data_IF_696258498696
#
_entry.id   IF_696258498696
#
_cell.length_a   1.000
_cell.length_b   1.000
_cell.length_c   1.000
_cell.angle_alpha   90.00
_cell.angle_beta   90.00
_cell.angle_gamma   90.00
#
_symmetry.space_group_name_H-M   'P 1'
#
loop_
_entity.id
_entity.type
_entity.pdbx_description
1 polymer ?
#
# COMPACT_ATOMS: atom_id res chain seq x y z
N UNK A 1 7.07 -10.18 -5.90
CA UNK A 1 6.16 -8.46 -5.53
C UNK A 1 6.00 -7.51 -6.79
N UNK A 2 6.66 -7.23 -6.89
CA UNK A 2 6.92 -6.48 -8.53
C UNK A 2 6.21 -7.37 -10.04
N UNK A 3 6.56 -8.30 -10.14
CA UNK A 3 6.14 -9.14 -10.76
C UNK A 3 4.72 -9.43 -10.51
N UNK A 4 3.84 -9.34 -10.02
CA UNK A 4 2.44 -9.57 -9.45
C UNK A 4 1.97 -8.36 -9.53
N UNK A 5 2.54 -7.02 -8.93
CA UNK A 5 2.09 -6.09 -9.17
C UNK A 5 1.95 -4.96 -10.49
N UNK A 6 2.75 -5.63 -11.19
CA UNK A 6 2.91 -5.38 -12.93
C UNK A 6 1.65 -5.54 -13.62
N UNK A 7 1.54 -6.53 -13.14
CA UNK A 7 0.15 -6.85 -14.17
C UNK A 7 -1.29 -6.63 -13.46
N UNK A 8 -1.08 -5.58 -12.18
CA UNK A 8 -2.53 -5.01 -11.77
C UNK A 8 -2.67 -4.03 -12.73
N UNK A 9 -4.16 -3.78 -12.70
CA UNK A 9 -4.26 -2.06 -12.68
C UNK A 9 -4.23 -0.85 -12.31
N UNK A 10 -3.95 0.14 -12.77
CA UNK A 10 -3.91 1.14 -12.10
C UNK A 10 -5.49 1.57 -10.99
N UNK A 11 -6.07 1.02 -11.37
CA UNK A 11 -7.97 0.64 -10.45
C UNK A 11 -7.65 -0.54 -10.09
N UNK A 12 -7.96 -0.83 -9.22
CA UNK A 12 -8.07 -2.12 -8.51
C UNK A 12 -9.79 -2.70 -8.43
N UNK A 13 -10.23 -3.51 -8.94
CA UNK A 13 -11.49 -3.94 -8.58
C UNK A 13 -11.66 -4.84 -6.83
N UNK A 14 -12.39 -4.63 -6.24
CA UNK A 14 -12.33 -4.97 -4.81
C UNK A 14 -13.73 -5.74 -4.39
N UNK A 15 -13.91 -6.45 -4.22
CA UNK A 15 -14.85 -7.09 -3.80
C UNK A 15 -15.63 -7.37 -2.28
N UNK A 16 -17.12 -6.98 -1.93
CA UNK A 16 -17.31 -7.00 -0.24
C UNK A 16 -17.70 -8.57 -0.12
N UNK A 17 -17.58 -8.70 0.82
CA UNK A 17 -17.62 -7.82 2.38
C UNK A 17 -15.70 -7.21 2.48
N UNK A 18 -15.22 -6.19 2.57
CA UNK A 18 -14.16 -6.07 2.72
C UNK A 18 -13.93 -5.08 3.78
N UNK A 19 -12.62 -5.20 4.65
CA UNK A 19 -12.69 -4.37 5.61
C UNK A 19 -11.08 -3.24 4.90
N UNK A 20 -11.53 -1.70 5.22
CA UNK A 20 -10.96 -1.09 4.59
C UNK A 20 -10.00 -0.52 5.46
N UNK A 21 -8.67 0.14 5.32
CA UNK A 21 -7.59 0.64 6.37
C UNK A 21 -6.93 1.54 5.94
N UNK A 22 -6.97 2.88 6.47
CA UNK A 22 -6.26 3.84 5.98
C UNK A 22 -4.28 3.69 6.79
N UNK A 23 -4.38 4.80 6.89
CA UNK A 23 -2.80 5.46 7.09
C UNK A 23 -2.22 4.48 8.42
N UNK A 24 -1.23 3.81 8.07
CA UNK A 24 -0.38 3.08 9.16
C UNK A 24 0.87 3.68 9.08
N UNK A 25 1.87 4.05 8.61
CA UNK A 25 2.98 5.34 8.90
C UNK A 25 4.02 4.52 9.76
N UNK A 26 4.28 3.45 9.73
CA UNK A 26 5.39 2.80 10.37
C UNK A 26 4.61 1.64 11.83
N UNK A 27 3.55 2.33 12.13
CA UNK A 27 3.25 1.73 12.87
C UNK A 27 2.71 -0.10 13.48
N UNK A 28 3.71 -0.33 13.16
CA UNK A 28 3.49 -2.05 12.87
C UNK A 28 2.96 -2.71 13.91
N UNK A 29 3.05 -2.37 15.18
CA UNK A 29 2.41 -3.35 16.15
C UNK A 29 0.52 -2.76 16.17
N UNK A 30 0.53 -1.89 15.51
CA UNK A 30 -1.16 -0.97 15.50
C UNK A 30 -1.79 -2.02 14.26
N UNK A 31 -0.30 -2.40 13.24
CA UNK A 31 -1.02 -2.95 11.63
C UNK A 31 -2.20 -4.27 12.11
N UNK A 32 -1.32 -4.55 13.77
CA UNK A 32 -1.54 -6.31 13.42
C UNK A 32 -3.28 -6.38 14.44
N UNK A 33 -3.61 -4.89 14.75
CA UNK A 33 -4.96 -4.93 15.40
C UNK A 33 -6.41 -5.13 14.18
N UNK A 34 -6.52 -4.37 13.03
CA UNK A 34 -7.22 -4.88 12.10
C UNK A 34 -7.36 -5.94 12.11
N UNK A 35 -6.16 -7.09 11.76
CA UNK A 35 -6.49 -8.60 11.55
C UNK A 35 -7.17 -9.01 13.40
N UNK A 36 -6.75 -8.60 14.44
CA UNK A 36 -7.67 -8.95 15.24
C UNK A 36 -9.04 -9.03 15.27
N UNK A 37 -9.77 -7.94 14.93
CA UNK A 37 -11.14 -7.27 15.21
C UNK A 37 -11.29 -7.24 14.27
N UNK A 38 -11.31 -7.73 12.62
CA UNK A 38 -12.13 -7.88 11.32
C UNK A 38 -11.49 -9.77 11.06
N UNK A 39 -10.94 -10.21 11.43
CA UNK A 39 -10.30 -11.39 11.07
C UNK A 39 -9.31 -11.55 10.16
N UNK A 40 -8.44 -12.50 10.07
CA UNK A 40 -7.38 -13.22 9.05
C UNK A 40 -7.98 -13.09 7.66
N UNK A 41 -6.70 -12.78 7.25
CA UNK A 41 -6.82 -13.22 5.57
C UNK A 41 -6.19 -14.81 5.94
N UNK A 42 -7.07 -15.42 4.84
CA UNK A 42 -7.61 -15.14 3.28
C UNK A 42 -9.54 -15.10 4.19
N UNK A 43 -9.63 -15.40 5.19
CA UNK A 43 -11.03 -15.18 5.45
C UNK A 43 -12.14 -13.81 5.36
N UNK A 44 -11.18 -13.21 5.84
CA UNK A 44 -11.81 -11.90 5.37
C UNK A 44 -10.87 -10.76 4.15
N UNK A 45 -11.78 -10.56 3.35
CA UNK A 45 -11.02 -9.25 2.57
C UNK A 45 -10.36 -8.00 2.92
N UNK A 46 -9.04 -7.14 2.63
CA UNK A 46 -8.57 -6.22 3.38
C UNK A 46 -7.93 -5.45 1.78
N UNK A 47 -8.25 -4.29 2.02
CA UNK A 47 -7.87 -3.22 0.89
C UNK A 47 -7.37 -2.05 1.73
N UNK A 48 -5.98 -2.10 1.58
CA UNK A 48 -5.33 -0.66 2.41
C UNK A 48 -4.73 0.12 1.03
N UNK A 49 -5.15 1.61 2.11
CA UNK A 49 -5.09 2.76 0.89
C UNK A 49 -3.76 3.54 1.28
N UNK A 50 -2.55 2.96 1.44
CA UNK A 50 -1.58 3.71 1.27
C UNK A 50 -0.66 3.81 2.25
N UNK A 51 0.32 4.86 2.57
CA UNK A 51 0.82 5.43 3.87
C UNK A 51 1.15 4.19 4.62
N UNK A 52 2.35 3.11 4.60
CA UNK A 52 2.75 2.62 5.14
C UNK A 52 4.07 2.34 5.76
N UNK A 53 4.78 3.84 4.88
CA UNK A 53 6.07 4.29 5.96
C UNK A 53 5.83 5.51 6.59
N UNK A 54 7.28 5.94 6.54
CA UNK A 54 7.75 7.26 7.45
C UNK A 54 6.78 7.34 8.78
N UNK A 55 7.18 8.38 10.12
CA UNK A 55 7.11 8.95 11.07
C UNK A 55 7.15 7.89 12.34
N UNK A 56 6.62 6.03 11.83
CA UNK A 56 7.69 5.25 12.56
C UNK A 56 8.75 5.13 12.20
N UNK A 57 8.69 4.11 13.38
CA UNK A 57 10.22 3.29 13.63
C UNK A 57 10.38 2.14 12.75
N UNK A 58 8.99 1.56 12.06
CA UNK A 58 9.04 0.08 11.80
C UNK A 58 8.11 0.22 11.08
N UNK A 59 8.73 0.94 9.38
CA UNK A 59 8.16 0.86 8.26
C UNK A 59 8.66 -0.43 7.16
N UNK A 60 9.67 -0.39 7.78
CA UNK A 60 10.49 -1.60 7.30
C UNK A 60 9.85 -2.78 7.53
N UNK A 61 9.52 -3.52 8.26
CA UNK A 61 8.64 -4.46 9.38
C UNK A 61 7.21 -3.85 8.59
N UNK A 62 6.67 -3.09 8.59
CA UNK A 62 5.37 -2.63 8.42
C UNK A 62 5.38 -2.61 6.34
N UNK A 63 5.80 -2.51 5.81
CA UNK A 63 5.70 -2.16 4.28
C UNK A 63 6.16 -4.26 4.24
N UNK A 64 7.28 -4.79 4.63
CA UNK A 64 7.64 -5.94 4.18
C UNK A 64 5.82 -6.61 4.79
N UNK A 65 5.30 -6.92 5.89
CA UNK A 65 4.61 -7.39 6.09
C UNK A 65 3.26 -7.54 5.44
N UNK A 66 3.15 -6.18 4.91
CA UNK A 66 2.20 -5.72 4.07
C UNK A 66 2.31 -6.17 2.13
N UNK A 67 3.45 -6.62 1.60
CA UNK A 67 4.15 -6.92 0.95
C UNK A 67 3.94 -8.73 0.96
N UNK A 68 4.41 -9.18 1.81
CA UNK A 68 4.05 -10.79 1.99
C UNK A 68 2.72 -11.04 2.10
N UNK A 69 1.76 -10.16 2.96
CA UNK A 69 0.07 -10.75 3.16
C UNK A 69 -0.15 -10.42 1.48
N UNK A 70 -0.03 -9.47 0.53
CA UNK A 70 -0.45 -9.34 -0.92
C UNK A 70 0.31 -10.49 -1.75
N UNK A 71 1.58 -10.89 -1.70
CA UNK A 71 1.78 -12.03 -2.13
C UNK A 71 1.22 -13.48 -1.69
N UNK A 72 0.84 -13.77 -0.44
CA UNK A 72 0.34 -14.54 -0.08
C UNK A 72 -1.42 -14.96 -0.39
N UNK A 73 -1.67 -14.00 -0.33
CA UNK A 73 -3.29 -13.58 -0.40
C UNK A 73 -3.81 -12.67 -1.50
N UNK A 74 -3.29 -12.79 -2.82
CA UNK A 74 -3.29 -11.58 -3.43
C UNK A 74 -4.86 -11.30 -4.62
N UNK A 75 -5.37 -12.19 -4.30
CA UNK A 75 -7.01 -11.77 -4.47
C UNK A 75 -7.92 -12.08 -3.37
N UNK A 76 -7.23 -11.63 -2.04
CA UNK A 76 -8.14 -11.05 -0.36
C UNK A 76 -7.23 -10.04 0.01
N UNK A 77 -6.06 -9.39 -0.34
CA UNK A 77 -5.76 -8.57 0.03
C UNK A 77 -5.09 -7.28 -0.83
N UNK A 78 -5.89 -6.49 -1.53
CA UNK A 78 -5.53 -4.95 -1.91
C UNK A 78 -4.64 -4.15 -1.07
N UNK A 79 -3.90 -3.44 -1.57
CA UNK A 79 -2.82 -2.51 -1.31
C UNK A 79 -2.52 -1.55 -2.60
N UNK A 80 -3.07 0.11 -2.39
CA UNK A 80 -2.63 0.68 -3.22
C UNK A 80 -1.83 1.83 -2.92
N UNK A 81 -1.10 2.74 -3.34
CA UNK A 81 0.19 3.86 -3.43
C UNK A 81 -0.78 4.77 -2.48
N UNK A 82 0.38 5.68 -1.84
CA UNK A 82 -0.25 6.55 -1.23
C UNK A 82 1.02 7.64 -1.08
N UNK A 83 1.05 8.88 -0.37
CA UNK A 83 2.08 10.01 -1.03
C UNK A 83 3.18 9.39 -0.45
N UNK A 84 3.28 8.79 0.79
CA UNK A 84 4.60 8.64 1.73
C UNK A 84 5.29 7.57 0.56
N UNK A 85 4.81 6.34 -0.64
CA UNK A 85 5.66 5.79 -1.28
C UNK A 85 6.19 6.11 -2.16
N UNK A 86 6.91 7.02 -2.23
CA UNK A 86 7.54 7.86 -3.17
C UNK A 86 8.89 8.24 -3.04
N UNK A 87 9.82 8.28 -3.52
CA UNK A 87 11.41 8.58 -3.32
C UNK A 87 11.44 9.98 -2.53
N UNK A 88 10.63 10.83 -3.16
CA UNK A 88 10.85 12.49 -2.22
C UNK A 88 10.54 12.66 -0.52
N UNK A 89 9.44 11.61 -1.00
CA UNK A 89 8.42 11.94 0.74
C UNK A 89 9.60 10.80 1.62
N UNK A 90 9.89 9.42 1.41
CA UNK A 90 10.91 8.89 1.83
C UNK A 90 12.16 9.19 2.24
N UNK A 91 12.67 10.23 1.56
CA UNK A 91 14.10 11.27 1.93
C UNK A 91 13.91 11.93 3.03
N UNK A 92 12.99 12.33 3.38
CA UNK A 92 12.64 13.19 4.69
C UNK A 92 12.10 12.82 5.47
N UNK A 93 11.40 12.18 5.51
CA UNK A 93 9.98 11.65 6.39
C UNK A 93 10.47 10.84 7.27
N UNK A 94 11.65 9.87 7.31
CA UNK A 94 12.41 9.13 7.98
C UNK A 94 12.62 7.77 7.45
N UNK A 95 11.82 7.28 6.00
CA UNK A 95 12.36 5.76 5.87
C UNK A 95 13.21 5.51 5.35
N UNK A 96 13.61 6.33 4.75
CA UNK A 96 15.58 6.15 4.31
C UNK A 96 16.39 6.40 5.41
N UNK A 97 16.66 7.00 6.54
CA UNK A 97 17.35 7.14 7.23
C UNK A 97 16.90 5.70 8.12
N UNK A 98 15.51 5.09 8.24
CA UNK A 98 15.34 4.09 8.87
C UNK A 98 16.36 2.91 8.38
N UNK A 99 16.30 2.50 7.01
CA UNK A 99 16.83 2.00 6.09
C UNK A 99 18.85 1.72 6.18
N UNK A 100 18.93 2.91 6.27
CA UNK A 100 19.60 3.00 6.31
C UNK A 100 20.58 2.91 8.03
N UNK A 101 19.86 3.23 9.35
CA UNK A 101 20.45 2.57 10.60
C UNK A 101 20.16 1.18 10.82
N UNK A 102 19.24 0.24 9.92
CA UNK A 102 18.84 -0.70 10.20
C UNK A 102 19.80 -1.69 9.46
N UNK A 103 20.16 -1.29 7.97
CA UNK A 103 20.67 -2.24 7.27
C UNK A 103 22.19 -1.62 6.97
N UNK A 104 22.93 -0.55 7.11
CA UNK A 104 24.26 -0.02 7.05
C UNK A 104 23.97 0.71 5.48
N UNK A 105 22.98 0.98 4.44
CA UNK A 105 23.16 1.09 3.59
C UNK A 105 21.78 1.53 3.08
N UNK A 106 21.81 2.36 1.71
CA UNK A 106 20.78 2.64 1.11
C UNK A 106 19.89 1.31 -0.21
N UNK A 107 20.45 0.01 0.20
CA UNK A 107 19.69 -0.49 -0.56
C UNK A 107 18.58 -0.99 -0.48
N UNK A 108 17.96 -1.98 0.12
CA UNK A 108 16.76 -1.59 0.80
C UNK A 108 15.79 -0.78 0.29
N UNK A 109 15.66 0.10 0.87
CA UNK A 109 15.36 1.41 0.53
C UNK A 109 15.17 1.92 -1.07
N UNK A 110 16.02 1.90 -1.70
CA UNK A 110 15.86 1.71 -2.88
C UNK A 110 15.03 0.22 -3.80
N UNK A 111 15.13 -0.95 -3.46
CA UNK A 111 14.33 -1.84 -3.45
C UNK A 111 13.21 -1.72 -3.35
N UNK A 112 12.49 -1.01 -2.04
CA UNK A 112 11.18 -0.63 -1.70
C UNK A 112 10.83 0.43 -2.67
N UNK A 113 11.65 1.59 -2.77
CA UNK A 113 10.72 3.03 -3.47
C UNK A 113 11.11 2.31 -5.51
N UNK A 114 11.61 1.58 -5.47
CA UNK A 114 11.38 0.69 -7.23
C UNK A 114 10.38 -0.29 -7.17
N UNK A 115 9.96 -0.69 -5.86
CA UNK A 115 8.57 -1.43 -5.89
C UNK A 115 7.48 -0.21 -5.75
N UNK A 116 7.58 0.31 -4.94
CA UNK A 116 6.49 1.47 -4.67
C UNK A 116 5.76 1.89 -6.44
N UNK A 117 6.37 2.35 -7.10
CA UNK A 117 6.17 2.84 -8.41
C UNK A 117 5.54 1.78 -9.24
N UNK A 118 5.08 0.50 -9.05
CA UNK A 118 3.88 -0.80 -9.40
C UNK A 118 3.28 -0.78 -8.03
N UNK A 119 2.68 0.21 -7.49
CA UNK A 119 1.44 -0.29 -6.42
C UNK A 119 0.32 0.97 -7.10
N UNK A 120 -1.36 -0.01 -7.38
CA UNK A 120 -2.22 0.86 -7.72
C UNK A 120 -2.13 2.13 -7.07
N UNK A 121 -2.41 2.66 -8.01
CA UNK A 121 -3.63 4.35 -7.56
C UNK A 121 -4.21 4.22 -6.60
N UNK A 122 -5.48 3.21 -6.63
CA UNK A 122 -6.88 3.50 -6.63
C UNK A 122 -7.38 1.83 -6.78
N UNK A 123 -8.87 1.69 -5.74
CA UNK A 123 -9.50 0.99 -6.17
C UNK A 123 -11.07 1.04 -6.31
N UNK A 124 -11.86 0.21 -6.77
CA UNK A 124 -13.08 0.62 -7.25
C UNK A 124 -13.50 -0.91 -5.94
N UNK A 125 -14.34 -0.79 -5.00
CA UNK A 125 -15.67 -1.91 -4.25
C UNK A 125 -16.59 -1.57 -4.72
N UNK A 126 -16.96 -3.56 -5.75
CA UNK A 126 -18.46 -3.58 -6.18
C UNK A 126 -18.84 -2.63 -7.28
N UNK A 127 -17.70 -2.13 -7.73
CA UNK A 127 -18.16 -1.18 -9.08
C UNK A 127 -19.05 0.26 -8.71
N UNK A 128 -18.84 0.49 -7.45
CA UNK A 128 -19.37 1.80 -6.79
C UNK A 128 -19.06 2.55 -6.07
N UNK A 129 -18.05 2.06 -4.91
CA UNK A 129 -16.69 2.83 -4.19
C UNK A 129 -15.86 3.02 -4.60
N UNK A 130 -15.83 4.24 -4.77
CA UNK A 130 -13.94 4.47 -5.98
C UNK A 130 -13.52 4.94 -4.07
N UNK A 131 -12.09 4.63 -3.94
CA UNK A 131 -11.15 4.59 -3.17
C UNK A 131 -9.80 4.85 -3.68
N UNK A 132 -9.35 6.19 -3.04
CA UNK A 132 -8.10 6.46 -3.51
C UNK A 132 -7.47 7.02 -1.62
N UNK A 133 -6.05 7.15 -1.68
CA UNK A 133 -5.30 7.61 -0.55
C UNK A 133 -5.53 9.00 -0.04
N UNK A 134 -5.29 9.86 -1.55
CA UNK A 134 -6.06 11.16 -1.09
C UNK A 134 -7.11 11.65 -1.89
N UNK A 135 -7.12 12.53 -2.66
CA UNK A 135 -8.66 13.57 -2.83
C UNK A 135 -8.38 13.54 -4.66
N UNK A 136 -9.76 14.00 -5.16
CA UNK A 136 -10.15 14.04 -6.49
C UNK A 136 -8.66 14.86 -7.39
N UNK A 137 -8.28 14.22 -8.02
CA UNK A 137 -8.01 15.39 -9.13
C UNK A 137 -8.94 16.26 -10.17
N UNK A 138 -8.68 17.62 -9.99
CA UNK A 138 -9.57 18.78 -11.16
C UNK A 138 -9.34 18.00 -12.46
N UNK A 139 -8.70 16.93 -13.21
CA UNK A 139 -8.60 16.85 -14.34
C UNK A 139 -9.11 15.49 -14.26
N UNK A 140 -10.11 14.31 -13.06
CA UNK A 140 -10.42 13.18 -13.15
C UNK A 140 -11.62 13.31 -13.78
N UNK A 141 -12.02 13.54 -15.10
CA UNK A 141 -13.39 13.47 -15.38
C UNK A 141 -13.87 12.30 -15.38
N UNK A 142 -13.20 11.03 -15.54
CA UNK A 142 -13.56 9.22 -15.69
C UNK A 142 -12.87 8.90 -15.03
N UNK A 143 -13.63 7.65 -14.65
CA UNK A 143 -12.89 6.43 -13.85
C UNK A 143 -12.19 5.74 -15.20
N UNK A 144 -11.53 5.69 -15.95
CA UNK A 144 -10.52 4.90 -17.04
C UNK A 144 -9.70 4.06 -16.61
N UNK A 145 -10.25 2.33 -16.38
CA UNK A 145 -9.16 1.38 -15.66
C UNK A 145 -7.68 1.06 -16.67
N UNK A 146 -7.85 2.22 -17.92
CA UNK A 146 -6.84 2.14 -19.04
C UNK A 146 -5.87 3.61 -18.32
N UNK A 147 -5.84 4.46 -17.46
CA UNK A 147 -5.35 5.31 -17.34
C UNK A 147 -4.66 4.82 -16.83
N UNK A 148 -2.97 4.95 -17.03
CA UNK A 148 -1.48 5.29 -16.31
C UNK A 148 -1.28 6.42 -16.24
N UNK A 149 -1.14 6.51 -14.43
CA UNK A 149 -0.54 7.92 -14.35
C UNK A 149 1.07 8.06 -14.78
#
# INVERSE_FOLDING_TARGET
AKELLEKESNVQPVRAPVTVCGDIHGQFHDLIEPFKIAGNAPDTNFLFLGDYVDRGYYSVETVTLMICLKIRYKDRVTITRGNHESRQVTQVYGFYDECMRKYGNANVWRYFTDLFDYLPVSALIENTIFCLHGGLSPNLDTLDPGQRA
#
